data_IF_570176354480
#
_entry.id   IF_570176354480
#
_cell.length_a   1.000
_cell.length_b   1.000
_cell.length_c   1.000
_cell.angle_alpha   90.00
_cell.angle_beta   90.00
_cell.angle_gamma   90.00
#
_symmetry.space_group_name_H-M   'P 1'
#
loop_
_entity.id
_entity.type
_entity.pdbx_description
1 polymer ?
#
# COMPACT_ATOMS: atom_id res chain seq x y z
N UNK A 1 -4.50 -13.23 15.30
CA UNK A 1 -3.71 -12.19 14.71
C UNK A 1 -4.17 -10.76 14.62
N UNK A 2 -3.68 -9.71 15.14
CA UNK A 2 -4.17 -8.23 15.20
C UNK A 2 -3.26 -7.54 14.35
N UNK A 3 -4.25 -6.92 13.27
CA UNK A 3 -3.43 -5.76 12.82
C UNK A 3 -3.43 -4.73 13.26
N UNK A 4 -2.17 -3.14 12.13
CA UNK A 4 -2.30 -2.33 12.86
C UNK A 4 -3.14 -1.40 11.98
N UNK A 5 -3.26 -0.01 12.50
CA UNK A 5 -3.91 0.96 11.62
C UNK A 5 -2.23 1.81 10.95
N UNK A 6 -2.56 1.87 9.69
CA UNK A 6 -1.83 2.92 9.13
C UNK A 6 -2.40 3.29 7.75
N UNK A 7 -1.58 4.89 7.75
CA UNK A 7 -2.33 5.92 6.68
C UNK A 7 -1.87 5.90 5.45
N UNK A 8 -2.68 5.49 4.46
CA UNK A 8 -3.21 5.41 3.13
C UNK A 8 -2.96 6.72 2.43
N UNK A 9 -2.02 7.28 1.93
CA UNK A 9 -2.40 8.48 1.08
C UNK A 9 -2.69 8.61 -0.34
N UNK A 10 -4.26 9.05 -0.24
CA UNK A 10 -4.74 8.68 -1.40
C UNK A 10 -5.12 10.11 -2.35
N UNK A 11 -4.76 10.04 -3.66
CA UNK A 11 -5.14 11.21 -4.51
C UNK A 11 -6.64 11.10 -5.05
N UNK A 12 -7.42 12.17 -4.53
CA UNK A 12 -8.64 12.53 -4.72
C UNK A 12 -8.66 13.33 -5.13
N UNK A 13 -9.40 13.19 -6.41
CA UNK A 13 -9.81 14.21 -7.26
C UNK A 13 -11.13 15.14 -6.55
N UNK A 14 -10.82 16.35 -6.04
CA UNK A 14 -11.49 17.02 -5.27
C UNK A 14 -12.74 18.13 -6.47
N UNK A 15 -12.60 18.08 -7.49
CA UNK A 15 -13.14 18.92 -8.28
C UNK A 15 -12.01 19.15 -9.69
N UNK A 16 -12.54 20.27 -10.65
CA UNK A 16 -11.83 20.77 -11.83
C UNK A 16 -11.49 22.29 -11.49
N UNK A 17 -10.63 22.52 -11.80
CA UNK A 17 -10.14 23.77 -11.31
C UNK A 17 -10.87 24.59 -12.34
N UNK A 18 -10.29 26.48 -12.71
CA UNK A 18 -10.85 27.44 -13.40
C UNK A 18 -10.59 27.20 -15.17
N UNK A 19 -9.47 26.05 -14.78
CA UNK A 19 -8.96 25.49 -16.42
C UNK A 19 -9.69 25.02 -16.92
N UNK A 20 -10.47 24.10 -15.95
CA UNK A 20 -10.78 22.25 -16.41
C UNK A 20 -9.92 21.40 -15.74
N UNK A 21 -8.82 21.14 -15.25
CA UNK A 21 -7.68 20.46 -15.29
C UNK A 21 -8.32 20.09 -13.46
N UNK A 22 -8.35 18.63 -13.65
CA UNK A 22 -8.58 18.38 -12.14
C UNK A 22 -7.64 18.80 -10.76
N UNK A 23 -8.05 19.43 -9.61
CA UNK A 23 -7.78 19.44 -8.38
C UNK A 23 -7.71 17.76 -7.69
N UNK A 24 -6.13 17.62 -7.68
CA UNK A 24 -5.65 16.39 -6.86
C UNK A 24 -5.62 16.32 -5.70
N UNK A 25 -6.08 16.17 -4.70
CA UNK A 25 -5.99 16.14 -3.13
C UNK A 25 -5.45 15.27 -2.73
N UNK A 26 -3.85 15.21 -1.89
CA UNK A 26 -3.24 13.81 -1.48
C UNK A 26 -3.92 13.88 0.18
N UNK A 27 -5.47 12.83 0.75
CA UNK A 27 -5.78 13.22 1.56
C UNK A 27 -5.40 11.92 2.52
N UNK A 28 -4.52 11.99 3.57
CA UNK A 28 -4.71 10.91 4.52
C UNK A 28 -5.70 10.08 5.24
N UNK A 29 -6.04 8.88 3.99
CA UNK A 29 -6.96 7.65 5.14
C UNK A 29 -6.34 6.57 5.64
N UNK A 30 -6.75 6.41 6.74
CA UNK A 30 -7.03 5.54 7.99
C UNK A 30 -7.26 4.30 7.78
N UNK A 31 -6.13 3.58 7.10
CA UNK A 31 -6.65 1.82 7.09
C UNK A 31 -6.61 1.03 8.77
N UNK A 32 -7.30 0.28 8.67
CA UNK A 32 -7.39 -0.23 9.51
C UNK A 32 -7.32 -1.81 9.31
N UNK A 33 -6.75 -2.99 10.74
CA UNK A 33 -6.27 -4.13 10.02
C UNK A 33 -5.14 -4.48 9.51
N UNK A 34 -4.19 -3.82 9.02
CA UNK A 34 -3.22 -4.22 8.18
C UNK A 34 -1.86 -5.34 8.78
N UNK A 35 -1.60 -6.05 8.33
CA UNK A 35 -0.17 -6.88 8.71
C UNK A 35 0.67 -6.48 8.26
N UNK A 36 1.83 -6.22 9.10
CA UNK A 36 3.18 -5.74 8.67
C UNK A 36 4.39 -6.66 9.26
N UNK A 37 5.19 -7.19 7.75
CA UNK A 37 6.02 -8.16 8.26
C UNK A 37 7.49 -8.08 7.46
N UNK A 38 8.42 -7.66 8.19
CA UNK A 38 9.44 -7.37 7.07
C UNK A 38 9.66 -8.56 5.90
N UNK A 39 10.02 -7.52 4.88
CA UNK A 39 10.06 -8.74 3.24
C UNK A 39 11.40 -9.52 3.26
N UNK A 40 11.28 -10.82 3.12
CA UNK A 40 11.93 -11.96 2.90
C UNK A 40 13.25 -11.43 1.99
N UNK A 41 13.96 -11.91 2.47
CA UNK A 41 15.74 -11.67 1.05
C UNK A 41 15.27 -11.62 -0.19
N UNK A 42 14.35 -13.04 -0.42
CA UNK A 42 14.07 -13.50 -1.81
C UNK A 42 13.11 -11.77 -2.51
N UNK A 43 12.29 -11.63 -2.20
CA UNK A 43 11.25 -10.67 -2.62
C UNK A 43 12.21 -9.53 -2.52
N UNK A 44 12.90 -9.02 -1.62
CA UNK A 44 14.11 -7.85 -1.64
C UNK A 44 14.66 -7.88 -3.11
N UNK A 45 15.23 -8.68 -2.79
CA UNK A 45 16.45 -9.11 -4.41
C UNK A 45 15.60 -8.93 -5.60
N UNK A 46 13.94 -9.54 -5.40
CA UNK A 46 13.44 -9.49 -6.77
C UNK A 46 12.85 -8.23 -6.99
N UNK A 47 12.43 -7.60 -5.80
CA UNK A 47 12.27 -5.77 -5.80
C UNK A 47 12.76 -5.23 -6.70
N UNK A 48 14.52 -5.22 -5.95
CA UNK A 48 15.67 -4.40 -6.50
C UNK A 48 15.86 -4.97 -8.36
N UNK A 49 15.88 -5.64 -8.60
CA UNK A 49 15.98 -5.94 -9.88
C UNK A 49 15.28 -5.62 -11.06
N UNK A 50 13.92 -5.76 -10.50
CA UNK A 50 12.64 -5.66 -11.28
C UNK A 50 12.55 -3.62 -11.21
N UNK A 51 12.35 -3.40 -9.92
CA UNK A 51 12.35 -1.99 -9.98
C UNK A 51 12.90 -0.80 -9.49
N UNK A 52 14.72 -1.46 -9.13
CA UNK A 52 15.33 -0.72 -8.46
C UNK A 52 14.97 -0.34 -7.54
N UNK A 53 14.41 -0.60 -6.87
CA UNK A 53 13.85 -0.38 -5.28
C UNK A 53 13.89 -1.67 -4.33
N UNK A 54 14.70 -1.17 -3.13
CA UNK A 54 14.53 -2.03 -1.61
C UNK A 54 13.13 -2.28 -1.09
N UNK A 55 12.78 -3.27 -1.36
CA UNK A 55 11.57 -3.19 -0.48
C UNK A 55 11.94 -3.80 0.97
N UNK A 56 11.25 -3.50 1.95
CA UNK A 56 11.56 -3.38 3.69
C UNK A 56 10.69 -4.09 4.12
N UNK A 57 9.29 -3.78 3.87
CA UNK A 57 8.19 -4.24 4.60
C UNK A 57 6.95 -5.19 3.37
N UNK A 58 6.20 -5.79 3.93
CA UNK A 58 5.39 -6.54 3.49
C UNK A 58 4.15 -6.26 4.14
N UNK A 59 3.33 -6.09 3.13
CA UNK A 59 1.41 -5.21 4.12
C UNK A 59 0.63 -6.95 3.56
N UNK A 60 -0.33 -6.93 4.44
CA UNK A 60 -1.24 -7.66 4.12
C UNK A 60 -2.46 -7.00 4.57
N UNK A 61 -3.37 -6.20 3.35
CA UNK A 61 -4.26 -5.93 3.43
C UNK A 61 -5.71 -6.40 3.36
N UNK A 62 -6.64 -6.29 4.75
CA UNK A 62 -8.01 -6.41 4.82
C UNK A 62 -8.79 -6.42 3.40
N UNK A 63 -9.51 -7.97 3.27
CA UNK A 63 -10.52 -7.78 2.16
C UNK A 63 -12.00 -7.28 2.08
N UNK A 64 -11.59 -5.87 3.19
CA UNK A 64 -12.82 -4.96 3.31
C UNK A 64 -12.34 -4.05 2.74
N UNK A 65 -11.15 -3.45 2.48
CA UNK A 65 -10.45 -2.62 1.80
C UNK A 65 -10.16 -2.26 0.39
N UNK A 66 -10.90 -1.33 -0.61
CA UNK A 66 -11.39 -1.30 -1.51
C UNK A 66 -10.10 -0.32 -2.50
N UNK A 67 -9.39 0.33 -1.35
CA UNK A 67 -8.81 1.42 -2.34
C UNK A 67 -7.22 0.97 -2.98
N UNK A 68 -6.93 2.20 -3.98
CA UNK A 68 -6.14 1.67 -4.53
C UNK A 68 -4.29 1.77 -3.87
N UNK A 69 -3.75 0.57 -4.09
CA UNK A 69 -2.50 0.72 -3.43
C UNK A 69 -1.42 0.79 -4.24
N UNK A 70 -1.28 1.08 -5.30
CA UNK A 70 -0.44 1.29 -6.31
C UNK A 70 0.34 2.88 -6.20
N UNK A 71 2.11 2.50 -6.18
CA UNK A 71 2.80 3.58 -6.78
C UNK A 71 2.13 4.80 -5.02
N UNK A 72 1.28 4.29 -4.11
CA UNK A 72 0.53 5.26 -2.94
C UNK A 72 2.04 5.27 -1.96
N UNK A 73 1.77 6.50 -1.06
CA UNK A 73 2.66 6.58 -0.06
C UNK A 73 1.78 6.36 1.20
N UNK A 74 2.34 5.86 2.07
CA UNK A 74 1.60 5.22 3.43
C UNK A 74 3.11 5.33 4.01
N UNK A 75 2.37 5.38 5.60
CA UNK A 75 2.61 6.08 6.99
C UNK A 75 2.69 5.38 7.81
N UNK A 76 3.60 4.69 8.55
CA UNK A 76 3.58 3.31 9.55
C UNK A 76 4.89 3.36 10.29
N UNK A 77 4.89 3.14 11.86
CA UNK A 77 5.90 3.48 12.86
C UNK A 77 6.64 4.45 12.66
N UNK A 78 5.88 5.79 12.75
CA UNK A 78 6.66 7.36 12.56
C UNK A 78 7.23 7.41 11.34
N UNK A 79 6.80 6.62 10.20
CA UNK A 79 7.74 6.77 8.98
C UNK A 79 6.99 7.10 7.90
N UNK A 80 7.49 7.71 6.61
CA UNK A 80 6.50 7.22 5.58
C UNK A 80 7.59 6.21 4.35
N UNK A 81 6.44 5.62 3.66
CA UNK A 81 7.04 4.23 2.79
C UNK A 81 6.50 4.49 1.68
N UNK A 82 6.86 3.83 0.39
CA UNK A 82 6.01 4.42 -0.70
C UNK A 82 6.20 2.70 -1.46
N UNK A 83 4.62 2.30 -1.93
CA UNK A 83 4.14 0.84 -1.95
C UNK A 83 5.04 1.07 -3.22
N UNK A 84 5.53 -0.42 -3.60
CA UNK A 84 6.24 -1.40 -4.97
C UNK A 84 5.16 -1.80 -5.63
N UNK A 85 5.15 -1.50 -6.94
CA UNK A 85 4.95 -2.12 -8.02
C UNK A 85 2.53 -2.38 -7.45
N UNK A 86 2.29 -3.65 -8.28
CA UNK A 86 0.59 -4.18 -8.23
C UNK A 86 0.61 -4.87 -7.02
N UNK A 87 -0.17 -4.79 -5.95
CA UNK A 87 -0.97 -5.44 -5.25
C UNK A 87 -1.18 -6.69 -5.63
N UNK A 88 -0.54 -7.57 -5.16
CA UNK A 88 -0.96 -9.21 -5.11
C UNK A 88 -1.98 -9.38 -4.73
N UNK A 89 -3.62 -9.90 -4.99
CA UNK A 89 -4.68 -10.18 -4.61
C UNK A 89 -5.17 -11.40 -5.08
N UNK A 90 -5.02 -12.43 -4.14
CA UNK A 90 -5.76 -13.74 -3.63
C UNK A 90 -6.83 -13.97 -4.18
N UNK A 91 -7.57 -14.79 -4.52
CA UNK A 91 -9.41 -15.28 -4.79
C UNK A 91 -9.63 -15.40 -3.73
N UNK A 92 -10.89 -14.04 -3.04
CA UNK A 92 -11.43 -13.83 -1.76
C UNK A 92 -11.73 -15.28 -1.39
N UNK A 93 -12.75 -16.31 -2.28
CA UNK A 93 -13.75 -17.29 -1.45
C UNK A 93 -12.22 -18.21 -1.47
N UNK A 94 -10.99 -18.76 -1.78
CA UNK A 94 -10.66 -19.37 -1.46
C UNK A 94 -9.15 -18.93 -0.55
N UNK A 95 -9.22 -17.80 0.64
CA UNK A 95 -8.77 -17.58 1.29
C UNK A 95 -9.16 -17.39 2.21
N UNK A 96 -9.53 -18.49 3.92
CA UNK A 96 -10.64 -18.26 4.87
C UNK A 96 -10.36 -16.99 6.00
N UNK A 97 -8.71 -16.57 5.62
CA UNK A 97 -8.21 -15.35 6.41
C UNK A 97 -9.34 -14.44 6.18
N UNK A 98 -8.79 -13.09 6.67
CA UNK A 98 -9.46 -11.15 6.82
C UNK A 98 -8.21 -10.73 5.85
N UNK A 99 -7.52 -11.24 5.26
CA UNK A 99 -6.65 -10.73 4.23
C UNK A 99 -6.12 -11.30 2.95
N UNK A 100 -6.73 -10.79 1.85
CA UNK A 100 -6.23 -11.04 0.59
C UNK A 100 -4.96 -10.33 -0.47
N UNK A 101 -5.10 -9.33 -0.39
CA UNK A 101 -3.80 -8.19 -0.92
C UNK A 101 -2.86 -8.16 -0.10
N UNK A 102 -1.57 -8.68 -1.03
CA UNK A 102 -0.17 -8.89 -0.77
C UNK A 102 0.79 -7.60 -1.32
N UNK A 103 0.85 -6.09 -0.58
CA UNK A 103 1.69 -5.08 -1.16
C UNK A 103 2.82 -5.40 -0.57
N UNK A 104 4.40 -4.72 -1.69
CA UNK A 104 5.78 -4.32 -1.15
C UNK A 104 6.00 -2.73 -0.62
N UNK A 105 6.45 -2.50 -0.06
CA UNK A 105 7.11 -0.96 0.61
C UNK A 105 8.26 -0.81 0.81
N UNK A 106 8.87 -0.02 -0.09
CA UNK A 106 9.94 0.57 0.36
C UNK A 106 9.78 1.81 1.17
N UNK A 107 11.14 2.25 1.42
CA UNK A 107 11.59 3.72 2.57
C UNK A 107 11.42 4.84 1.89
N UNK A 108 10.44 5.44 1.88
CA UNK A 108 10.18 7.01 1.37
C UNK A 108 10.99 8.32 2.44
N UNK A 109 12.16 8.56 1.70
CA UNK A 109 13.11 10.01 2.50
C UNK A 109 12.38 11.33 2.06
#
# INVERSE_FOLDING_TARGET
MVGKTIILYDDIEKGKDEFGEPIIENTPIEISNVLIAPTSTEDVTTAVNLTGRRAVYTLAIPKSDTHDWENKKVRFFGKDWRTIGIPQEGIQSLIPLCWNKKVLVERYE
#
